data_IF_980104877077
#
_entry.id   IF_980104877077
#
_cell.length_a   1.000
_cell.length_b   1.000
_cell.length_c   1.000
_cell.angle_alpha   90.00
_cell.angle_beta   90.00
_cell.angle_gamma   90.00
#
_symmetry.space_group_name_H-M   'P 1'
#
loop_
_entity.id
_entity.type
_entity.pdbx_description
1 polymer ?
2 polymer ?
3 non-polymer ?
4 non-polymer ?
5 water ?
#
loop_
_entity_poly.entity_id
_entity_poly.type
_entity_poly.pdbx_seq_one_letter_code
_entity_poly.pdbx_strand_id
2 'polyribonucleotide' 'GG(6MZ)CU' ?
#
# COMPACT_ATOMS: atom_id res chain seq x y z
N UNK A 14 32.12 -16.68 -14.21
CA UNK A 14 32.00 -15.64 -15.21
C UNK A 14 32.11 -14.24 -14.63
N UNK A 15 31.56 -13.26 -15.35
CA UNK A 15 31.71 -11.87 -14.92
C UNK A 15 30.67 -11.01 -15.62
N UNK A 16 30.04 -10.13 -14.84
CA UNK A 16 29.14 -9.11 -15.36
C UNK A 16 29.71 -7.77 -14.89
N UNK A 17 30.37 -7.06 -15.81
CA UNK A 17 30.90 -5.73 -15.52
C UNK A 17 30.11 -4.64 -16.23
N UNK A 18 28.85 -4.93 -16.58
CA UNK A 18 28.04 -3.93 -17.29
C UNK A 18 27.83 -2.70 -16.43
N UNK A 19 27.26 -2.87 -15.23
CA UNK A 19 26.83 -1.71 -14.46
C UNK A 19 28.00 -0.97 -13.82
N UNK A 20 29.09 -1.70 -13.54
CA UNK A 20 30.28 -1.10 -12.94
C UNK A 20 30.90 -0.04 -13.84
N UNK A 21 30.59 -0.04 -15.14
CA UNK A 21 31.23 0.87 -16.09
C UNK A 21 30.20 1.89 -16.60
N UNK A 22 29.96 2.93 -15.80
CA UNK A 22 29.07 4.03 -16.20
C UNK A 22 29.22 5.18 -15.20
N UNK A 23 29.24 6.41 -15.72
CA UNK A 23 29.48 7.56 -14.88
C UNK A 23 28.38 8.60 -14.90
N UNK A 24 27.53 8.62 -15.91
CA UNK A 24 26.45 9.58 -16.01
C UNK A 24 25.14 8.81 -15.87
N UNK A 25 24.55 8.90 -14.69
CA UNK A 25 23.24 8.34 -14.39
C UNK A 25 22.85 8.78 -12.99
N UNK A 26 21.55 8.92 -12.70
CA UNK A 26 21.09 9.21 -11.36
C UNK A 26 19.90 8.31 -11.06
N UNK A 27 19.80 7.88 -9.81
CA UNK A 27 18.90 6.81 -9.42
C UNK A 27 18.15 7.23 -8.17
N UNK A 28 16.83 7.11 -8.20
CA UNK A 28 15.96 7.50 -7.10
C UNK A 28 15.09 6.32 -6.67
N UNK A 29 14.82 6.24 -5.36
CA UNK A 29 13.79 5.34 -4.83
C UNK A 29 12.43 5.98 -5.08
N UNK A 30 11.46 5.15 -5.48
CA UNK A 30 10.06 5.58 -5.57
C UNK A 30 9.24 4.70 -4.65
N UNK A 31 8.48 5.32 -3.75
CA UNK A 31 7.62 4.60 -2.82
C UNK A 31 6.17 4.92 -3.16
N UNK A 32 5.30 3.91 -3.02
CA UNK A 32 3.88 4.08 -3.31
C UNK A 32 3.08 3.41 -2.21
N UNK A 33 2.08 4.12 -1.66
CA UNK A 33 1.11 3.47 -0.77
C UNK A 33 0.32 2.38 -1.50
N UNK A 34 0.17 2.51 -2.82
CA UNK A 34 -0.87 1.82 -3.58
C UNK A 34 -0.29 0.83 -4.58
N UNK A 35 -0.76 -0.40 -4.53
CA UNK A 35 -0.48 -1.36 -5.58
C UNK A 35 -1.20 -1.00 -6.88
N UNK A 36 -2.39 -0.40 -6.79
CA UNK A 36 -3.09 0.03 -8.00
C UNK A 36 -2.25 1.03 -8.80
N UNK A 37 -1.62 1.99 -8.12
CA UNK A 37 -0.80 2.99 -8.81
C UNK A 37 0.36 2.33 -9.54
N UNK A 38 0.99 1.32 -8.93
CA UNK A 38 2.04 0.55 -9.63
C UNK A 38 1.50 -0.05 -10.92
N UNK A 39 0.38 -0.78 -10.83
CA UNK A 39 -0.23 -1.39 -12.02
C UNK A 39 -0.56 -0.35 -13.09
N UNK A 40 -1.14 0.77 -12.70
CA UNK A 40 -1.45 1.83 -13.67
C UNK A 40 -0.16 2.39 -14.30
N UNK A 41 0.90 2.51 -13.50
CA UNK A 41 2.16 3.04 -14.03
C UNK A 41 2.76 2.10 -15.08
N UNK A 42 2.73 0.79 -14.79
CA UNK A 42 3.21 -0.20 -15.75
C UNK A 42 2.35 -0.19 -17.01
N UNK A 43 1.05 -0.03 -16.85
CA UNK A 43 0.15 -0.12 -18.00
C UNK A 43 0.33 1.06 -18.94
N UNK A 44 0.50 2.27 -18.41
CA UNK A 44 0.46 3.49 -19.21
C UNK A 44 1.80 4.22 -19.29
N UNK A 45 2.82 3.71 -18.61
CA UNK A 45 4.16 4.31 -18.63
C UNK A 45 4.15 5.77 -18.17
N UNK A 46 3.49 6.03 -17.04
CA UNK A 46 3.41 7.36 -16.45
C UNK A 46 3.58 7.23 -14.93
N UNK A 47 3.95 8.34 -14.29
CA UNK A 47 4.03 8.41 -12.84
C UNK A 47 3.75 9.84 -12.40
N UNK A 48 3.54 10.01 -11.10
CA UNK A 48 3.47 11.30 -10.45
C UNK A 48 3.93 11.13 -9.01
N UNK A 49 4.73 12.06 -8.50
CA UNK A 49 5.18 12.00 -7.12
C UNK A 49 4.48 13.11 -6.32
N UNK A 50 5.01 13.40 -5.12
CA UNK A 50 4.55 14.55 -4.36
C UNK A 50 5.06 15.82 -5.04
N UNK A 51 4.65 16.97 -4.49
CA UNK A 51 5.17 18.21 -5.06
C UNK A 51 6.69 18.28 -4.90
N UNK A 52 7.22 17.96 -3.73
CA UNK A 52 8.66 18.09 -3.56
C UNK A 52 9.41 16.97 -4.28
N UNK A 53 8.80 15.79 -4.39
CA UNK A 53 9.42 14.71 -5.16
C UNK A 53 9.46 15.02 -6.65
N UNK A 54 8.34 15.49 -7.20
CA UNK A 54 8.33 15.91 -8.60
C UNK A 54 9.44 16.93 -8.87
N UNK A 55 9.59 17.91 -7.99
CA UNK A 55 10.62 18.95 -8.20
C UNK A 55 12.01 18.34 -8.20
N UNK A 56 12.27 17.43 -7.25
CA UNK A 56 13.53 16.69 -7.19
C UNK A 56 13.82 15.95 -8.47
N UNK A 57 12.86 15.14 -8.92
CA UNK A 57 13.00 14.35 -10.14
C UNK A 57 13.14 15.25 -11.36
N UNK A 58 12.33 16.30 -11.42
CA UNK A 58 12.36 17.21 -12.58
C UNK A 58 13.74 17.83 -12.74
N UNK A 59 14.34 18.30 -11.64
CA UNK A 59 15.63 18.97 -11.75
C UNK A 59 16.71 17.99 -12.17
N UNK A 60 16.65 16.75 -11.68
CA UNK A 60 17.62 15.73 -12.09
C UNK A 60 17.46 15.39 -13.57
N UNK A 61 16.22 15.19 -14.02
CA UNK A 61 16.00 14.88 -15.43
C UNK A 61 16.50 16.01 -16.32
N UNK A 62 16.17 17.25 -15.96
CA UNK A 62 16.50 18.40 -16.80
C UNK A 62 18.00 18.67 -16.84
N UNK A 63 18.69 18.54 -15.70
CA UNK A 63 20.13 18.77 -15.69
C UNK A 63 20.89 17.61 -16.30
N UNK A 64 20.26 16.44 -16.42
CA UNK A 64 20.90 15.31 -17.07
C UNK A 64 21.06 15.57 -18.56
N UNK A 65 20.08 16.27 -19.13
CA UNK A 65 20.08 16.63 -20.55
C UNK A 65 20.47 15.45 -21.42
N UNK A 66 19.76 14.33 -21.22
CA UNK A 66 19.92 13.17 -22.07
C UNK A 66 21.30 12.55 -22.11
N UNK A 67 22.19 12.87 -21.16
CA UNK A 67 23.55 12.32 -21.14
C UNK A 67 23.62 10.99 -20.41
N UNK A 68 22.57 10.60 -19.71
CA UNK A 68 22.54 9.37 -18.96
C UNK A 68 21.12 9.19 -18.45
N UNK A 69 20.79 8.00 -17.98
CA UNK A 69 19.41 7.76 -17.55
C UNK A 69 19.14 8.29 -16.15
N UNK A 70 17.87 8.60 -15.90
CA UNK A 70 17.36 8.74 -14.53
C UNK A 70 16.56 7.47 -14.24
N UNK A 71 17.05 6.64 -13.33
CA UNK A 71 16.40 5.39 -12.99
C UNK A 71 15.55 5.55 -11.73
N UNK A 72 14.44 4.80 -11.69
CA UNK A 72 13.47 4.85 -10.58
C UNK A 72 13.29 3.43 -10.06
N UNK A 73 13.54 3.22 -8.77
CA UNK A 73 13.45 1.90 -8.16
C UNK A 73 12.18 1.90 -7.32
N UNK A 74 11.18 1.11 -7.73
CA UNK A 74 9.82 1.19 -7.18
C UNK A 74 9.59 0.16 -6.09
N UNK A 75 8.89 0.57 -5.02
CA UNK A 75 8.57 -0.31 -3.91
C UNK A 75 7.28 0.20 -3.26
N UNK A 76 6.35 -0.71 -3.00
CA UNK A 76 5.12 -0.36 -2.28
C UNK A 76 5.40 -0.36 -0.78
N UNK A 77 4.95 0.70 -0.10
CA UNK A 77 5.17 0.85 1.34
C UNK A 77 4.73 -0.41 2.07
N UNK A 78 5.61 -0.94 2.92
CA UNK A 78 5.29 -2.07 3.75
C UNK A 78 5.28 -3.41 3.04
N UNK A 79 5.50 -3.42 1.72
CA UNK A 79 5.38 -4.67 0.97
C UNK A 79 6.56 -5.61 1.19
N UNK A 80 7.69 -5.11 1.69
CA UNK A 80 8.84 -5.94 1.91
C UNK A 80 9.70 -6.21 0.69
N UNK A 81 9.33 -5.68 -0.47
CA UNK A 81 10.13 -5.88 -1.67
C UNK A 81 10.05 -4.66 -2.58
N UNK A 82 11.04 -4.55 -3.46
CA UNK A 82 10.93 -3.72 -4.64
C UNK A 82 10.20 -4.47 -5.74
N UNK A 83 9.48 -3.74 -6.58
CA UNK A 83 8.67 -4.37 -7.59
C UNK A 83 9.13 -4.06 -9.00
N UNK A 84 10.15 -3.23 -9.17
CA UNK A 84 10.72 -3.08 -10.49
C UNK A 84 11.49 -1.78 -10.67
N UNK A 85 11.84 -1.52 -11.92
CA UNK A 85 12.72 -0.42 -12.29
C UNK A 85 12.15 0.25 -13.53
N UNK A 86 12.07 1.59 -13.51
CA UNK A 86 11.67 2.36 -14.68
C UNK A 86 12.71 3.45 -14.91
N UNK A 87 12.75 3.93 -16.14
CA UNK A 87 13.53 5.11 -16.50
C UNK A 87 12.58 6.29 -16.65
N UNK A 88 12.89 7.42 -16.02
CA UNK A 88 12.29 8.71 -16.36
C UNK A 88 12.40 8.96 -17.86
N UNK A 89 11.29 9.36 -18.51
CA UNK A 89 11.31 9.61 -19.95
C UNK A 89 10.82 11.00 -20.36
N UNK A 90 10.56 11.89 -19.41
CA UNK A 90 10.12 13.23 -19.75
C UNK A 90 10.25 14.09 -18.51
N UNK A 91 10.27 15.41 -18.73
CA UNK A 91 10.12 16.33 -17.63
C UNK A 91 8.70 16.24 -17.05
N UNK A 92 8.51 16.93 -15.93
CA UNK A 92 7.22 16.93 -15.22
C UNK A 92 6.30 17.98 -15.82
N UNK A 93 5.10 17.56 -16.18
CA UNK A 93 4.01 18.44 -16.56
C UNK A 93 3.16 18.63 -15.31
N UNK A 94 3.14 19.83 -14.77
CA UNK A 94 2.50 20.04 -13.48
C UNK A 94 0.99 20.29 -13.57
N UNK A 95 0.44 20.42 -14.77
CA UNK A 95 -0.96 20.83 -14.94
C UNK A 95 -1.63 19.80 -15.84
N UNK A 96 -2.12 18.73 -15.22
CA UNK A 96 -2.70 17.60 -15.91
C UNK A 96 -3.96 17.16 -15.16
N UNK A 97 -4.72 16.29 -15.81
CA UNK A 97 -5.98 15.80 -15.23
C UNK A 97 -5.78 15.35 -13.79
N UNK A 98 -6.68 15.77 -12.92
CA UNK A 98 -6.60 15.38 -11.51
C UNK A 98 -7.29 14.04 -11.27
N UNK A 99 -6.95 13.41 -10.15
CA UNK A 99 -7.67 12.20 -9.75
C UNK A 99 -7.40 10.93 -10.53
N UNK A 100 -6.31 10.84 -11.29
CA UNK A 100 -6.10 9.63 -12.08
C UNK A 100 -5.47 8.50 -11.27
N UNK A 101 -4.93 8.81 -10.09
CA UNK A 101 -4.32 7.84 -9.19
C UNK A 101 -5.29 7.48 -8.06
N UNK A 102 -4.88 6.54 -7.20
CA UNK A 102 -5.78 6.03 -6.17
C UNK A 102 -6.26 7.15 -5.24
N UNK A 103 -5.36 8.04 -4.83
CA UNK A 103 -5.67 9.26 -4.10
C UNK A 103 -5.55 10.47 -5.01
N UNK A 104 -6.38 11.48 -4.77
CA UNK A 104 -6.23 12.76 -5.48
C UNK A 104 -5.28 13.69 -4.72
N UNK A 105 -4.08 13.20 -4.41
CA UNK A 105 -3.07 13.98 -3.74
C UNK A 105 -1.92 14.39 -4.67
N UNK A 106 -1.81 13.79 -5.84
CA UNK A 106 -0.68 13.98 -6.74
C UNK A 106 -1.08 14.93 -7.87
N UNK A 107 -0.22 15.91 -8.14
CA UNK A 107 -0.48 16.90 -9.18
C UNK A 107 0.58 16.81 -10.27
N UNK A 108 0.16 16.48 -11.47
CA UNK A 108 1.04 16.41 -12.61
C UNK A 108 1.24 14.99 -13.09
N UNK A 109 2.20 14.85 -14.01
CA UNK A 109 2.47 13.60 -14.69
C UNK A 109 3.83 13.71 -15.34
N UNK A 110 4.56 12.60 -15.38
CA UNK A 110 5.69 12.51 -16.28
C UNK A 110 5.71 11.12 -16.88
N UNK A 111 6.39 11.00 -18.02
CA UNK A 111 6.50 9.73 -18.70
C UNK A 111 7.60 8.91 -18.05
N UNK A 112 7.38 7.59 -17.98
CA UNK A 112 8.44 6.66 -17.60
C UNK A 112 8.49 5.57 -18.64
N UNK A 113 9.48 4.70 -18.54
CA UNK A 113 9.51 3.44 -19.29
C UNK A 113 9.94 2.35 -18.33
N UNK A 114 9.03 1.43 -18.01
CA UNK A 114 9.39 0.33 -17.13
C UNK A 114 10.36 -0.60 -17.84
N UNK A 115 11.44 -0.97 -17.14
CA UNK A 115 12.52 -1.79 -17.67
C UNK A 115 12.45 -3.20 -17.10
N UNK A 116 12.17 -3.29 -15.81
CA UNK A 116 12.13 -4.54 -15.07
C UNK A 116 10.87 -4.51 -14.23
N UNK A 117 10.06 -5.54 -14.35
CA UNK A 117 8.92 -5.74 -13.46
C UNK A 117 9.18 -7.08 -12.79
N UNK A 118 9.72 -7.05 -11.58
CA UNK A 118 9.91 -8.28 -10.84
C UNK A 118 10.09 -7.93 -9.38
N UNK A 119 9.64 -8.83 -8.52
CA UNK A 119 9.71 -8.64 -7.08
C UNK A 119 11.09 -9.02 -6.58
N UNK A 120 11.73 -8.12 -5.84
CA UNK A 120 13.05 -8.37 -5.27
C UNK A 120 12.93 -8.13 -3.78
N UNK A 121 13.07 -9.18 -2.97
CA UNK A 121 12.94 -9.02 -1.52
C UNK A 121 13.95 -8.02 -0.96
N UNK A 122 13.51 -7.30 0.07
CA UNK A 122 14.38 -6.33 0.74
C UNK A 122 15.63 -7.00 1.32
N UNK A 123 15.52 -8.26 1.76
CA UNK A 123 16.70 -8.98 2.24
C UNK A 123 17.82 -9.00 1.20
N UNK A 124 17.46 -9.03 -0.09
CA UNK A 124 18.50 -9.06 -1.13
C UNK A 124 19.30 -7.77 -1.20
N UNK A 125 18.74 -6.67 -0.67
CA UNK A 125 19.35 -5.35 -0.85
C UNK A 125 19.69 -4.62 0.44
N UNK A 126 19.32 -5.15 1.61
CA UNK A 126 19.42 -4.36 2.84
C UNK A 126 20.85 -4.13 3.29
N UNK A 127 21.81 -4.91 2.77
CA UNK A 127 23.20 -4.66 3.12
C UNK A 127 23.74 -3.38 2.48
N UNK A 128 23.15 -2.94 1.37
CA UNK A 128 23.65 -1.76 0.68
C UNK A 128 23.13 -0.54 1.43
N UNK A 129 24.05 0.28 1.94
CA UNK A 129 23.68 1.43 2.76
C UNK A 129 23.98 2.74 2.03
N UNK A 130 23.25 3.80 2.39
CA UNK A 130 23.30 5.09 1.70
C UNK A 130 24.04 6.10 2.57
N UNK A 131 25.27 6.45 2.16
CA UNK A 131 26.04 7.45 2.90
C UNK A 131 25.39 8.82 2.93
N UNK A 132 24.49 9.11 1.99
CA UNK A 132 23.78 10.38 1.99
C UNK A 132 22.49 10.32 2.82
N UNK A 133 22.15 9.17 3.38
CA UNK A 133 20.97 9.02 4.23
C UNK A 133 21.35 8.31 5.52
N UNK A 134 22.36 8.87 6.20
CA UNK A 134 22.77 8.40 7.52
C UNK A 134 23.18 6.93 7.52
N UNK A 135 23.75 6.42 6.43
CA UNK A 135 24.19 5.02 6.37
C UNK A 135 23.03 4.03 6.54
N UNK A 136 21.79 4.50 6.37
CA UNK A 136 20.66 3.58 6.44
C UNK A 136 20.62 2.66 5.23
N UNK A 137 20.09 1.45 5.40
CA UNK A 137 19.94 0.55 4.26
C UNK A 137 19.10 1.19 3.18
N UNK A 138 19.45 0.89 1.92
CA UNK A 138 18.72 1.47 0.80
C UNK A 138 17.24 1.08 0.88
N UNK A 139 16.94 -0.06 1.50
CA UNK A 139 15.58 -0.55 1.63
C UNK A 139 14.76 0.24 2.64
N UNK A 140 15.42 1.04 3.48
CA UNK A 140 14.78 1.97 4.41
C UNK A 140 14.79 3.40 3.87
N UNK A 141 14.33 3.61 2.64
CA UNK A 141 14.36 4.92 2.00
C UNK A 141 12.95 5.49 1.87
N UNK A 142 12.83 6.81 1.96
CA UNK A 142 11.59 7.50 1.64
C UNK A 142 11.44 7.69 0.13
N UNK A 143 10.23 8.06 -0.30
CA UNK A 143 9.97 8.43 -1.69
C UNK A 143 10.95 9.52 -2.17
N UNK A 144 11.51 9.29 -3.36
CA UNK A 144 12.51 10.12 -4.07
C UNK A 144 13.81 10.35 -3.29
N UNK A 145 14.12 9.47 -2.35
CA UNK A 145 15.47 9.37 -1.82
C UNK A 145 16.43 9.13 -2.98
N UNK A 146 17.45 9.98 -3.16
CA UNK A 146 18.43 9.69 -4.21
C UNK A 146 19.47 8.68 -3.71
N UNK A 147 19.96 7.85 -4.63
CA UNK A 147 20.94 6.79 -4.35
C UNK A 147 22.26 7.19 -5.00
N UNK A 148 23.38 7.22 -4.24
CA UNK A 148 24.67 7.53 -4.87
C UNK A 148 24.99 6.50 -5.94
N UNK A 149 25.64 6.94 -7.02
CA UNK A 149 25.69 6.09 -8.21
C UNK A 149 26.43 4.79 -7.92
N UNK A 150 27.46 4.83 -7.08
CA UNK A 150 28.20 3.59 -6.79
C UNK A 150 27.32 2.59 -6.04
N UNK A 151 26.44 3.05 -5.15
CA UNK A 151 25.51 2.12 -4.52
C UNK A 151 24.43 1.69 -5.50
N UNK A 152 24.01 2.60 -6.38
CA UNK A 152 23.00 2.28 -7.38
C UNK A 152 23.48 1.19 -8.34
N UNK A 153 24.73 1.25 -8.78
CA UNK A 153 25.25 0.16 -9.61
C UNK A 153 25.11 -1.17 -8.90
N UNK A 154 25.38 -1.19 -7.59
CA UNK A 154 25.27 -2.41 -6.82
C UNK A 154 23.83 -2.89 -6.72
N UNK A 155 22.89 -1.94 -6.52
CA UNK A 155 21.49 -2.31 -6.43
C UNK A 155 21.00 -2.86 -7.76
N UNK A 156 21.36 -2.18 -8.85
CA UNK A 156 20.88 -2.60 -10.17
C UNK A 156 21.36 -4.01 -10.51
N UNK A 157 22.61 -4.32 -10.15
CA UNK A 157 23.15 -5.64 -10.44
C UNK A 157 22.40 -6.71 -9.67
N UNK A 158 22.13 -6.47 -8.38
CA UNK A 158 21.37 -7.44 -7.59
C UNK A 158 19.97 -7.62 -8.17
N UNK A 159 19.32 -6.52 -8.56
CA UNK A 159 17.96 -6.64 -9.09
C UNK A 159 17.97 -7.44 -10.38
N UNK A 160 18.94 -7.17 -11.27
CA UNK A 160 18.98 -7.88 -12.54
C UNK A 160 19.32 -9.35 -12.35
N UNK A 161 20.07 -9.68 -11.29
CA UNK A 161 20.50 -11.06 -11.08
C UNK A 161 19.46 -11.90 -10.36
N UNK A 162 18.55 -11.29 -9.62
CA UNK A 162 17.68 -12.05 -8.74
C UNK A 162 16.74 -12.95 -9.54
N UNK A 163 16.48 -14.15 -9.01
CA UNK A 163 15.62 -15.12 -9.68
C UNK A 163 14.55 -15.71 -8.76
N UNK B 15 -25.44 9.41 16.60
CA UNK B 15 -24.43 8.47 17.09
C UNK B 15 -25.08 7.39 17.94
N UNK B 16 -25.95 7.80 18.87
CA UNK B 16 -26.65 6.83 19.71
C UNK B 16 -27.73 6.08 18.95
N UNK B 17 -28.08 6.50 17.73
CA UNK B 17 -29.01 5.72 16.93
C UNK B 17 -28.37 4.49 16.31
N UNK B 18 -27.06 4.30 16.49
CA UNK B 18 -26.33 3.26 15.78
C UNK B 18 -25.58 2.37 16.75
N UNK B 19 -25.65 1.05 16.51
CA UNK B 19 -24.85 0.06 17.23
C UNK B 19 -25.04 0.15 18.74
N UNK B 20 -26.25 0.50 19.19
CA UNK B 20 -26.53 0.45 20.62
C UNK B 20 -26.68 -1.00 21.08
N UNK B 21 -27.42 -1.80 20.32
CA UNK B 21 -27.73 -3.17 20.68
C UNK B 21 -26.71 -4.10 20.00
N UNK B 22 -25.53 -4.16 20.61
CA UNK B 22 -24.45 -5.05 20.19
C UNK B 22 -23.88 -5.63 21.48
N UNK B 23 -24.48 -6.72 21.96
CA UNK B 23 -24.03 -7.31 23.22
C UNK B 23 -22.69 -8.02 23.04
N UNK B 24 -22.65 -8.98 22.11
CA UNK B 24 -21.48 -9.81 21.87
C UNK B 24 -20.80 -9.39 20.57
N UNK B 25 -19.94 -10.25 20.05
CA UNK B 25 -19.36 -10.03 18.76
C UNK B 25 -17.92 -9.56 18.84
N UNK B 26 -17.30 -9.46 17.68
CA UNK B 26 -15.89 -9.13 17.60
C UNK B 26 -15.69 -8.25 16.37
N UNK B 27 -14.67 -7.39 16.44
CA UNK B 27 -14.48 -6.35 15.44
C UNK B 27 -13.01 -6.31 15.07
N UNK B 28 -12.72 -6.21 13.77
CA UNK B 28 -11.36 -6.25 13.26
C UNK B 28 -11.14 -5.12 12.26
N UNK B 29 -9.92 -4.59 12.25
CA UNK B 29 -9.46 -3.68 11.22
C UNK B 29 -9.16 -4.49 9.95
N UNK B 30 -9.50 -3.94 8.79
CA UNK B 30 -9.08 -4.48 7.51
C UNK B 30 -8.29 -3.39 6.80
N UNK B 31 -7.10 -3.73 6.34
CA UNK B 31 -6.30 -2.79 5.54
C UNK B 31 -6.15 -3.32 4.12
N UNK B 32 -5.92 -2.40 3.17
CA UNK B 32 -5.69 -2.84 1.79
C UNK B 32 -4.71 -1.89 1.10
N UNK B 33 -3.77 -2.41 0.32
CA UNK B 33 -3.07 -1.47 -0.54
C UNK B 33 -3.60 -1.52 -1.97
N UNK B 34 -4.90 -1.82 -2.12
CA UNK B 34 -5.60 -1.69 -3.40
C UNK B 34 -6.99 -1.14 -3.18
N UNK B 35 -7.23 0.06 -3.70
CA UNK B 35 -8.57 0.61 -3.76
C UNK B 35 -9.44 -0.21 -4.70
N UNK B 36 -8.86 -0.76 -5.77
CA UNK B 36 -9.65 -1.62 -6.66
C UNK B 36 -10.24 -2.81 -5.90
N UNK B 37 -9.45 -3.41 -5.01
CA UNK B 37 -9.98 -4.57 -4.27
C UNK B 37 -11.16 -4.14 -3.40
N UNK B 38 -11.06 -2.97 -2.77
CA UNK B 38 -12.19 -2.45 -2.00
C UNK B 38 -13.42 -2.30 -2.89
N UNK B 39 -13.23 -1.72 -4.07
CA UNK B 39 -14.37 -1.52 -4.96
C UNK B 39 -14.99 -2.86 -5.35
N UNK B 40 -14.16 -3.88 -5.57
CA UNK B 40 -14.68 -5.21 -5.90
C UNK B 40 -15.42 -5.81 -4.71
N UNK B 41 -14.91 -5.56 -3.50
CA UNK B 41 -15.55 -6.05 -2.28
C UNK B 41 -16.94 -5.47 -2.12
N UNK B 42 -17.08 -4.18 -2.41
CA UNK B 42 -18.37 -3.52 -2.26
C UNK B 42 -19.33 -4.03 -3.31
N UNK B 43 -18.85 -4.23 -4.53
CA UNK B 43 -19.73 -4.64 -5.61
C UNK B 43 -20.22 -6.07 -5.42
N UNK B 44 -19.36 -6.97 -4.94
CA UNK B 44 -19.71 -8.39 -4.88
C UNK B 44 -19.87 -8.93 -3.47
N UNK B 45 -19.72 -8.08 -2.44
CA UNK B 45 -19.90 -8.47 -1.04
C UNK B 45 -19.02 -9.67 -0.69
N UNK B 46 -17.73 -9.58 -1.00
CA UNK B 46 -16.75 -10.62 -0.70
C UNK B 46 -15.47 -9.94 -0.25
N UNK B 47 -14.61 -10.71 0.43
CA UNK B 47 -13.29 -10.21 0.80
C UNK B 47 -12.33 -11.37 0.96
N UNK B 48 -11.04 -11.03 1.05
CA UNK B 48 -9.98 -12.00 1.24
C UNK B 48 -8.83 -11.25 1.91
N UNK B 49 -8.23 -11.85 2.94
CA UNK B 49 -7.10 -11.26 3.65
C UNK B 49 -5.84 -12.03 3.31
N UNK B 50 -4.76 -11.77 4.06
CA UNK B 50 -3.59 -12.62 3.99
C UNK B 50 -3.94 -14.03 4.49
N UNK B 51 -2.99 -14.96 4.34
CA UNK B 51 -3.24 -16.32 4.82
C UNK B 51 -3.47 -16.32 6.33
N UNK B 52 -2.62 -15.62 7.08
CA UNK B 52 -2.80 -15.61 8.52
C UNK B 52 -3.92 -14.68 8.94
N UNK B 53 -4.21 -13.65 8.14
CA UNK B 53 -5.40 -12.83 8.39
C UNK B 53 -6.68 -13.61 8.20
N UNK B 54 -6.77 -14.39 7.11
CA UNK B 54 -7.93 -15.24 6.89
C UNK B 54 -8.12 -16.20 8.06
N UNK B 55 -7.03 -16.82 8.50
CA UNK B 55 -7.13 -17.78 9.60
C UNK B 55 -7.66 -17.13 10.87
N UNK B 56 -7.25 -15.88 11.13
CA UNK B 56 -7.68 -15.19 12.34
C UNK B 56 -9.15 -14.82 12.25
N UNK B 57 -9.58 -14.31 11.10
CA UNK B 57 -10.99 -13.98 10.91
C UNK B 57 -11.84 -15.24 10.90
N UNK B 58 -11.35 -16.31 10.28
CA UNK B 58 -12.11 -17.55 10.23
C UNK B 58 -12.39 -18.05 11.64
N UNK B 59 -11.36 -18.02 12.51
CA UNK B 59 -11.54 -18.56 13.86
C UNK B 59 -12.54 -17.74 14.67
N UNK B 60 -12.48 -16.42 14.59
CA UNK B 60 -13.44 -15.60 15.33
C UNK B 60 -14.84 -15.79 14.79
N UNK B 61 -14.97 -15.96 13.48
CA UNK B 61 -16.30 -16.18 12.89
C UNK B 61 -16.86 -17.52 13.35
N UNK B 62 -16.06 -18.58 13.29
CA UNK B 62 -16.55 -19.91 13.66
C UNK B 62 -16.80 -20.00 15.16
N UNK B 63 -15.91 -19.41 15.98
CA UNK B 63 -16.10 -19.44 17.43
C UNK B 63 -17.33 -18.65 17.85
N UNK B 64 -17.75 -17.67 17.04
CA UNK B 64 -18.95 -16.92 17.36
C UNK B 64 -20.22 -17.71 17.11
N UNK B 65 -20.19 -18.62 16.12
CA UNK B 65 -21.30 -19.55 15.86
C UNK B 65 -22.63 -18.80 15.71
N UNK B 66 -22.60 -17.64 15.07
CA UNK B 66 -23.80 -16.88 14.82
C UNK B 66 -24.41 -16.19 16.01
N UNK B 67 -23.79 -16.27 17.19
CA UNK B 67 -24.35 -15.63 18.37
C UNK B 67 -24.17 -14.11 18.38
N UNK B 68 -23.37 -13.57 17.46
CA UNK B 68 -23.21 -12.13 17.37
C UNK B 68 -22.45 -11.76 16.11
N UNK B 69 -22.33 -10.48 15.83
CA UNK B 69 -21.70 -10.05 14.57
C UNK B 69 -20.18 -10.03 14.65
N UNK B 70 -19.54 -10.28 13.50
CA UNK B 70 -18.14 -9.93 13.31
C UNK B 70 -18.12 -8.76 12.35
N UNK B 71 -17.66 -7.60 12.83
CA UNK B 71 -17.61 -6.40 12.01
C UNK B 71 -16.18 -6.14 11.53
N UNK B 72 -16.07 -5.52 10.35
CA UNK B 72 -14.80 -5.24 9.70
C UNK B 72 -14.71 -3.74 9.46
N UNK B 73 -13.64 -3.11 9.93
CA UNK B 73 -13.44 -1.68 9.78
C UNK B 73 -12.39 -1.43 8.69
N UNK B 74 -12.82 -0.97 7.51
CA UNK B 74 -11.94 -0.94 6.34
C UNK B 74 -11.19 0.38 6.22
N UNK B 75 -9.91 0.29 5.81
CA UNK B 75 -9.09 1.49 5.60
C UNK B 75 -7.99 1.15 4.59
N UNK B 76 -7.85 1.97 3.55
CA UNK B 76 -6.84 1.75 2.53
C UNK B 76 -5.50 2.31 3.01
N UNK B 77 -4.42 1.54 2.83
CA UNK B 77 -3.10 2.01 3.24
C UNK B 77 -2.82 3.41 2.72
N UNK B 78 -2.41 4.28 3.63
CA UNK B 78 -1.99 5.62 3.26
C UNK B 78 -3.10 6.57 2.87
N UNK B 79 -4.38 6.15 2.94
CA UNK B 79 -5.48 7.03 2.57
C UNK B 79 -5.73 8.13 3.60
N UNK B 80 -5.32 7.93 4.85
CA UNK B 80 -5.68 8.90 5.87
C UNK B 80 -7.11 8.81 6.35
N UNK B 81 -7.89 7.82 5.91
CA UNK B 81 -9.28 7.71 6.32
C UNK B 81 -9.72 6.25 6.32
N UNK B 82 -10.76 5.97 7.09
CA UNK B 82 -11.44 4.70 6.99
C UNK B 82 -12.47 4.85 5.87
N UNK B 83 -12.79 3.75 5.20
CA UNK B 83 -13.65 3.87 4.05
C UNK B 83 -14.97 3.13 4.22
N UNK B 84 -15.20 2.47 5.34
CA UNK B 84 -16.51 1.89 5.58
C UNK B 84 -16.47 0.74 6.55
N UNK B 85 -17.63 0.10 6.69
CA UNK B 85 -17.87 -0.95 7.66
C UNK B 85 -18.61 -2.08 6.98
N UNK B 86 -18.18 -3.31 7.19
CA UNK B 86 -18.86 -4.49 6.68
C UNK B 86 -18.96 -5.53 7.77
N UNK B 87 -19.95 -6.41 7.65
CA UNK B 87 -20.08 -7.55 8.55
C UNK B 87 -19.65 -8.83 7.83
N UNK B 88 -18.82 -9.63 8.47
CA UNK B 88 -18.45 -10.95 7.96
C UNK B 88 -19.65 -11.87 7.93
N UNK B 89 -19.89 -12.54 6.79
CA UNK B 89 -21.14 -13.27 6.60
C UNK B 89 -20.93 -14.75 6.25
N UNK B 90 -19.71 -15.26 6.32
CA UNK B 90 -19.46 -16.66 6.07
C UNK B 90 -18.08 -16.99 6.59
N UNK B 91 -17.83 -18.27 6.78
CA UNK B 91 -16.49 -18.78 7.03
C UNK B 91 -15.63 -18.60 5.78
N UNK B 92 -14.35 -18.85 5.93
CA UNK B 92 -13.39 -18.66 4.84
C UNK B 92 -13.37 -19.92 3.98
N UNK B 93 -13.59 -19.74 2.69
CA UNK B 93 -13.45 -20.80 1.71
C UNK B 93 -12.06 -20.68 1.09
N UNK B 94 -11.21 -21.66 1.34
CA UNK B 94 -9.81 -21.58 0.93
C UNK B 94 -9.54 -22.16 -0.44
N UNK B 95 -10.54 -22.78 -1.08
CA UNK B 95 -10.38 -23.40 -2.40
C UNK B 95 -11.30 -22.69 -3.38
N UNK B 96 -10.82 -21.59 -3.96
CA UNK B 96 -11.62 -20.76 -4.84
C UNK B 96 -10.81 -20.34 -6.04
N UNK B 97 -11.49 -19.75 -7.02
CA UNK B 97 -10.82 -19.28 -8.22
C UNK B 97 -9.65 -18.35 -7.90
N UNK B 98 -8.51 -18.61 -8.54
CA UNK B 98 -7.34 -17.77 -8.32
C UNK B 98 -7.41 -16.51 -9.19
N UNK B 99 -6.58 -15.54 -8.81
CA UNK B 99 -6.37 -14.34 -9.60
C UNK B 99 -7.56 -13.41 -9.75
N UNK B 100 -8.52 -13.43 -8.81
CA UNK B 100 -9.66 -12.53 -8.93
C UNK B 100 -9.43 -11.16 -8.30
N UNK B 101 -8.37 -10.98 -7.54
CA UNK B 101 -8.07 -9.70 -6.88
C UNK B 101 -6.94 -8.98 -7.62
N UNK B 102 -6.48 -7.86 -7.03
CA UNK B 102 -5.47 -7.03 -7.68
C UNK B 102 -4.16 -7.79 -7.86
N UNK B 103 -3.87 -8.73 -6.97
CA UNK B 103 -2.66 -9.52 -6.99
C UNK B 103 -3.03 -10.97 -6.75
N UNK B 104 -2.17 -11.88 -7.19
CA UNK B 104 -2.48 -13.31 -7.03
C UNK B 104 -2.28 -13.80 -5.61
N UNK B 105 -1.56 -13.06 -4.77
CA UNK B 105 -1.28 -13.53 -3.41
C UNK B 105 -2.53 -13.59 -2.54
N UNK B 106 -3.63 -12.94 -2.94
CA UNK B 106 -4.88 -12.98 -2.18
C UNK B 106 -5.66 -14.21 -2.62
N UNK B 107 -5.59 -15.27 -1.82
CA UNK B 107 -6.16 -16.57 -2.15
C UNK B 107 -7.26 -16.92 -1.16
N UNK B 108 -8.39 -17.38 -1.66
CA UNK B 108 -9.53 -17.68 -0.80
C UNK B 108 -10.55 -16.56 -0.79
N UNK B 109 -11.64 -16.80 -0.08
CA UNK B 109 -12.75 -15.88 -0.14
C UNK B 109 -13.67 -16.12 1.05
N UNK B 110 -14.27 -15.04 1.54
CA UNK B 110 -15.40 -15.16 2.46
C UNK B 110 -16.38 -14.06 2.12
N UNK B 111 -17.65 -14.29 2.47
CA UNK B 111 -18.70 -13.33 2.22
C UNK B 111 -18.70 -12.23 3.27
N UNK B 112 -19.02 -11.01 2.83
CA UNK B 112 -19.25 -9.88 3.73
C UNK B 112 -20.57 -9.23 3.35
N UNK B 113 -21.06 -8.34 4.21
CA UNK B 113 -22.17 -7.44 3.89
C UNK B 113 -21.78 -6.01 4.25
N UNK B 114 -21.63 -5.15 3.25
CA UNK B 114 -21.27 -3.75 3.50
C UNK B 114 -22.45 -2.96 4.07
N UNK B 115 -22.19 -2.30 5.19
CA UNK B 115 -23.18 -1.54 5.94
C UNK B 115 -23.01 -0.05 5.72
N UNK B 116 -21.78 0.44 5.85
CA UNK B 116 -21.48 1.83 5.52
C UNK B 116 -20.37 1.85 4.48
N UNK B 117 -20.55 2.65 3.44
CA UNK B 117 -19.48 3.00 2.52
C UNK B 117 -19.35 4.52 2.64
N UNK B 118 -18.33 4.97 3.36
CA UNK B 118 -18.19 6.38 3.71
C UNK B 118 -16.74 6.61 4.12
N UNK B 119 -16.17 7.69 3.62
CA UNK B 119 -14.83 8.09 4.05
C UNK B 119 -14.92 8.84 5.36
N UNK B 120 -14.22 8.37 6.37
CA UNK B 120 -14.15 9.03 7.67
C UNK B 120 -12.68 9.34 7.94
N UNK B 121 -12.30 10.61 8.07
CA UNK B 121 -10.89 10.95 8.31
C UNK B 121 -10.37 10.31 9.58
N UNK B 122 -9.06 9.99 9.58
CA UNK B 122 -8.44 9.42 10.76
C UNK B 122 -8.48 10.36 11.96
N UNK B 123 -8.49 11.67 11.73
CA UNK B 123 -8.55 12.62 12.84
C UNK B 123 -9.79 12.39 13.72
N UNK B 124 -10.86 11.86 13.14
CA UNK B 124 -12.06 11.55 13.90
C UNK B 124 -11.90 10.33 14.79
N UNK B 125 -10.91 9.48 14.52
CA UNK B 125 -10.77 8.21 15.21
C UNK B 125 -9.48 8.09 15.99
N UNK B 126 -8.50 8.97 15.77
CA UNK B 126 -7.15 8.74 16.27
C UNK B 126 -7.08 8.79 17.80
N UNK B 127 -8.04 9.40 18.46
CA UNK B 127 -8.03 9.47 19.92
C UNK B 127 -8.51 8.18 20.59
N UNK B 128 -8.91 7.17 19.82
CA UNK B 128 -9.32 5.88 20.35
C UNK B 128 -8.13 4.93 20.30
N UNK B 129 -7.71 4.43 21.46
CA UNK B 129 -6.49 3.64 21.58
C UNK B 129 -6.82 2.21 21.97
N UNK B 130 -5.96 1.29 21.54
CA UNK B 130 -6.19 -0.14 21.68
C UNK B 130 -5.34 -0.68 22.82
N UNK B 131 -5.99 -1.03 23.94
CA UNK B 131 -5.24 -1.54 25.09
C UNK B 131 -4.61 -2.90 24.81
N UNK B 132 -5.09 -3.63 23.80
CA UNK B 132 -4.47 -4.87 23.36
C UNK B 132 -3.36 -4.65 22.34
N UNK B 133 -3.09 -3.41 21.96
CA UNK B 133 -2.02 -3.10 21.01
C UNK B 133 -1.15 -1.96 21.55
N UNK B 134 -0.66 -2.10 22.79
CA UNK B 134 0.23 -1.11 23.44
C UNK B 134 -0.37 0.29 23.48
N UNK B 135 -1.69 0.36 23.58
CA UNK B 135 -2.41 1.63 23.66
C UNK B 135 -2.15 2.52 22.43
N UNK B 136 -1.85 1.90 21.28
CA UNK B 136 -1.67 2.68 20.06
C UNK B 136 -3.01 3.11 19.48
N UNK B 137 -3.05 4.23 18.75
CA UNK B 137 -4.29 4.68 18.12
C UNK B 137 -4.85 3.60 17.21
N UNK B 138 -6.19 3.51 17.17
CA UNK B 138 -6.84 2.52 16.31
C UNK B 138 -6.46 2.75 14.85
N UNK B 139 -6.17 4.00 14.48
CA UNK B 139 -5.76 4.40 13.14
C UNK B 139 -4.37 3.91 12.75
N UNK B 140 -3.58 3.43 13.71
CA UNK B 140 -2.27 2.84 13.44
C UNK B 140 -2.30 1.32 13.45
N UNK B 141 -3.41 0.72 13.09
CA UNK B 141 -3.53 -0.73 13.17
C UNK B 141 -3.10 -1.40 11.87
N UNK B 142 -2.60 -2.62 12.01
CA UNK B 142 -2.34 -3.48 10.87
C UNK B 142 -3.62 -4.25 10.48
N UNK B 143 -3.58 -4.85 9.30
CA UNK B 143 -4.65 -5.72 8.82
C UNK B 143 -5.00 -6.81 9.85
N UNK B 144 -6.29 -6.96 10.11
CA UNK B 144 -6.91 -7.93 11.04
C UNK B 144 -6.49 -7.73 12.49
N UNK B 145 -5.99 -6.53 12.84
CA UNK B 145 -5.88 -6.16 14.25
C UNK B 145 -7.26 -6.23 14.90
N UNK B 146 -7.42 -7.04 15.95
CA UNK B 146 -8.72 -7.06 16.62
C UNK B 146 -8.88 -5.83 17.51
N UNK B 147 -10.09 -5.30 17.57
CA UNK B 147 -10.41 -4.11 18.34
C UNK B 147 -11.19 -4.54 19.58
N UNK B 148 -10.84 -4.08 20.78
CA UNK B 148 -11.67 -4.38 21.97
C UNK B 148 -13.08 -3.85 21.78
N UNK B 149 -14.07 -4.60 22.29
CA UNK B 149 -15.45 -4.33 21.93
C UNK B 149 -15.88 -2.94 22.34
N UNK B 150 -15.45 -2.48 23.52
CA UNK B 150 -15.81 -1.14 23.94
C UNK B 150 -15.19 -0.08 23.04
N UNK B 151 -13.95 -0.29 22.56
CA UNK B 151 -13.40 0.70 21.62
C UNK B 151 -14.05 0.57 20.24
N UNK B 152 -14.36 -0.66 19.85
CA UNK B 152 -14.97 -0.89 18.54
C UNK B 152 -16.33 -0.22 18.45
N UNK B 153 -17.08 -0.28 19.54
CA UNK B 153 -18.37 0.38 19.59
C UNK B 153 -18.21 1.89 19.41
N UNK B 154 -17.15 2.47 19.98
CA UNK B 154 -16.89 3.90 19.77
C UNK B 154 -16.57 4.20 18.31
N UNK B 155 -15.72 3.36 17.68
CA UNK B 155 -15.40 3.54 16.26
C UNK B 155 -16.66 3.43 15.41
N UNK B 156 -17.48 2.41 15.67
CA UNK B 156 -18.66 2.17 14.85
C UNK B 156 -19.64 3.35 14.90
N UNK B 157 -19.90 3.93 16.09
CA UNK B 157 -20.74 5.12 16.16
C UNK B 157 -20.17 6.30 15.40
N UNK B 158 -18.88 6.59 15.60
CA UNK B 158 -18.35 7.76 14.92
C UNK B 158 -18.50 7.60 13.41
N UNK B 159 -18.15 6.43 12.90
CA UNK B 159 -18.26 6.21 11.46
C UNK B 159 -19.71 6.34 11.03
N UNK B 160 -20.63 5.68 11.74
CA UNK B 160 -22.04 5.72 11.37
C UNK B 160 -22.58 7.14 11.31
N UNK B 161 -22.19 7.99 12.26
CA UNK B 161 -22.80 9.31 12.37
C UNK B 161 -22.03 10.41 11.65
N UNK B 162 -20.82 10.12 11.17
CA UNK B 162 -20.02 11.15 10.52
C UNK B 162 -20.72 11.67 9.26
N UNK B 163 -20.66 12.99 9.07
CA UNK B 163 -21.33 13.67 7.98
C UNK B 163 -20.41 14.73 7.35
#
# INVERSE_FOLDING_TARGET
MGSSYHHHHHHSSGENLYFQHMKHGRVFIIKSYSEDDIHRSIKYNIWCSTEHGNKRLDAAYRSMNGKGPVYLLFSVNGSGHFCGVAEMKSAVDYNTCAGVWSQDKWKGRFDVRWIFVKDVPNSQLRHIRLENNENKPVTNSRDTQEVPLEKAKQVLKIIASYKHTTS
MGSSYHHHHHHSSGENLYFQHMKHGRVFIIKSYSEDDIHRSIKYNIWCSTEHGNKRLDAAYRSMNGKGPVYLLFSVNGSGHFCGVAEMKSAVDYNTCAGVWSQDKWKGRFDVRWIFVKDVPNSQLRHIRLENNENKPVTNSRDTQEVPLEKAKQVLKIIASYKHTTS
#
